data_IF_148169220804
#
_entry.id   IF_148169220804
#
_cell.length_a   1.000
_cell.length_b   1.000
_cell.length_c   1.000
_cell.angle_alpha   90.00
_cell.angle_beta   90.00
_cell.angle_gamma   90.00
#
_symmetry.space_group_name_H-M   'P 1'
#
loop_
_entity.id
_entity.type
_entity.pdbx_description
1 polymer ?
#
# COMPACT_ATOMS: atom_id res chain seq x y z
N UNK A 1 20.38 19.29 -3.35
CA UNK A 1 19.75 19.24 -4.68
C UNK A 1 18.33 18.38 -4.22
N UNK A 2 17.31 17.96 -3.42
CA UNK A 2 16.13 17.16 -3.22
C UNK A 2 15.31 17.66 -4.59
N UNK A 3 15.51 16.89 -5.82
CA UNK A 3 14.22 16.93 -6.44
C UNK A 3 12.88 16.28 -5.64
N UNK A 4 12.24 17.70 -5.16
CA UNK A 4 10.91 17.43 -5.22
C UNK A 4 10.17 16.92 -6.51
N UNK A 5 9.87 15.85 -6.07
CA UNK A 5 8.67 15.13 -7.04
C UNK A 5 7.88 15.61 -7.31
N UNK A 6 7.07 16.28 -8.19
CA UNK A 6 6.10 17.15 -8.34
C UNK A 6 4.38 16.14 -7.46
N UNK A 7 3.84 16.38 -6.82
CA UNK A 7 3.00 15.89 -5.40
C UNK A 7 1.85 14.95 -6.32
N UNK A 8 1.63 15.64 -7.69
CA UNK A 8 0.88 15.42 -8.97
C UNK A 8 1.37 13.78 -9.56
N UNK A 9 2.63 13.91 -9.56
CA UNK A 9 3.41 12.92 -10.13
C UNK A 9 3.70 11.87 -8.76
N UNK A 10 3.74 11.84 -7.85
CA UNK A 10 4.29 10.94 -6.94
C UNK A 10 3.05 10.23 -6.60
N UNK A 11 1.47 11.11 -6.63
CA UNK A 11 0.50 10.54 -6.72
C UNK A 11 0.11 9.35 -7.69
N UNK A 12 0.71 9.47 -8.98
CA UNK A 12 -0.03 8.56 -9.77
C UNK A 12 1.24 7.49 -10.24
N UNK A 13 2.38 7.71 -9.37
CA UNK A 13 3.37 6.79 -9.14
C UNK A 13 3.36 5.52 -8.23
N UNK A 14 2.59 6.52 -6.73
CA UNK A 14 2.23 5.45 -5.97
C UNK A 14 1.07 4.87 -6.32
N UNK A 15 -0.28 5.35 -6.51
CA UNK A 15 -0.75 4.81 -7.07
C UNK A 15 -0.89 3.73 -8.53
N UNK A 16 0.06 3.79 -9.24
CA UNK A 16 0.16 2.34 -10.08
C UNK A 16 1.61 1.37 -9.22
N UNK A 17 1.94 1.99 -8.30
CA UNK A 17 3.06 0.92 -7.38
C UNK A 17 1.91 0.08 -6.61
N UNK A 18 0.41 0.59 -5.93
CA UNK A 18 0.06 -0.07 -5.31
C UNK A 18 -0.88 -0.68 -6.38
N UNK A 19 -1.39 -0.99 -7.40
CA UNK A 19 -1.79 -1.23 -8.07
C UNK A 19 -1.44 -2.72 -8.90
N UNK A 20 0.24 -2.44 -8.70
CA UNK A 20 1.18 -3.63 -9.56
C UNK A 20 1.27 -4.98 -8.25
N UNK A 21 1.24 -3.80 -7.12
CA UNK A 21 1.67 -4.87 -5.78
C UNK A 21 0.65 -5.40 -5.25
N UNK A 22 -1.01 -4.62 -5.31
CA UNK A 22 -2.69 -5.75 -4.91
C UNK A 22 -2.62 -6.62 -6.16
N UNK A 23 -2.70 -7.26 -5.90
CA UNK A 23 -3.74 -8.06 -7.12
C UNK A 23 -4.86 -7.81 -6.84
N UNK A 24 -5.57 -7.33 -7.96
CA UNK A 24 -6.80 -6.86 -7.65
C UNK A 24 -8.26 -7.85 -7.15
N UNK A 25 -8.35 -7.34 -5.76
CA UNK A 25 -9.07 -8.21 -5.21
C UNK A 25 -10.50 -7.02 -5.32
N UNK A 26 -11.17 -7.27 -6.14
CA UNK A 26 -12.53 -6.49 -6.53
C UNK A 26 -13.40 -6.10 -5.41
N UNK A 27 -13.11 -4.97 -5.33
CA UNK A 27 -13.97 -4.47 -3.94
C UNK A 27 -13.88 -3.00 -3.91
N UNK A 28 -15.03 -2.68 -5.12
CA UNK A 28 -15.59 -1.47 -4.89
C UNK A 28 -16.28 -0.46 -3.34
N UNK A 29 -15.22 0.49 -2.98
CA UNK A 29 -15.75 0.98 -1.98
C UNK A 29 -16.44 2.76 -2.24
N UNK A 30 -16.98 2.76 -3.32
CA UNK A 30 -17.50 3.98 -3.73
C UNK A 30 -19.28 4.23 -2.92
N UNK A 31 -19.41 4.57 -1.78
CA UNK A 31 -20.78 4.95 -1.47
C UNK A 31 -21.08 6.02 -2.15
N UNK A 32 -22.60 5.48 -2.62
CA UNK A 32 -23.67 6.17 -2.78
C UNK A 32 -24.49 5.37 -3.01
N UNK A 33 -25.84 5.70 -1.71
CA UNK A 33 -27.07 5.94 -1.96
C UNK A 33 -27.96 4.70 -2.22
N UNK A 34 -28.86 4.32 -1.52
CA UNK A 34 -30.26 2.90 -1.50
C UNK A 34 -30.96 3.40 -2.87
N UNK A 35 -31.26 2.17 -2.87
CA UNK A 35 -32.62 2.28 -3.95
C UNK A 35 -32.69 0.28 -3.81
N UNK A 36 -33.55 -0.38 -3.48
CA UNK A 36 -34.30 -1.37 -3.62
C UNK A 36 -34.72 -1.53 -5.00
N UNK A 37 -34.57 -3.22 -5.56
CA UNK A 37 -35.54 -3.80 -6.14
C UNK A 37 -34.81 -5.14 -6.67
N UNK A 38 -35.48 -6.43 -5.88
CA UNK A 38 -35.30 -7.60 -6.78
C UNK A 38 -35.72 -8.07 -8.11
N UNK A 39 -34.97 -8.77 -8.86
CA UNK A 39 -35.65 -10.12 -9.05
C UNK A 39 -34.72 -10.85 -9.56
N UNK A 40 -34.94 -12.48 -10.02
CA UNK A 40 -33.80 -13.55 -10.23
C UNK A 40 -33.83 -13.56 -11.86
N UNK A 41 -32.63 -14.68 -12.23
CA UNK A 41 -32.79 -15.80 -12.98
C UNK A 41 -31.04 -16.21 -13.16
N UNK A 42 -30.76 -17.24 -13.01
CA UNK A 42 -30.35 -18.72 -13.59
C UNK A 42 -29.11 -17.85 -14.97
N UNK A 43 -28.19 -19.09 -14.54
CA UNK A 43 -27.54 -20.28 -15.10
C UNK A 43 -25.90 -19.77 -15.70
N UNK A 44 -25.36 -20.02 -15.13
CA UNK A 44 -23.65 -20.79 -16.33
C UNK A 44 -22.31 -20.55 -16.76
N UNK A 45 -21.12 -20.97 -16.01
CA UNK A 45 -20.33 -21.59 -16.69
C UNK A 45 -19.07 -20.82 -16.53
N UNK A 46 -17.80 -21.40 -16.49
CA UNK A 46 -16.21 -21.65 -16.69
C UNK A 46 -15.32 -20.46 -15.53
N UNK A 47 -14.97 -21.41 -14.75
CA UNK A 47 -13.86 -21.84 -13.89
C UNK A 47 -12.84 -21.40 -14.83
N UNK A 48 -12.27 -20.26 -14.98
CA UNK A 48 -10.95 -19.84 -15.48
C UNK A 48 -10.39 -18.68 -15.27
N UNK A 49 -10.46 -18.63 -13.84
CA UNK A 49 -10.08 -17.18 -12.73
C UNK A 49 -9.05 -17.88 -11.91
N UNK A 50 -8.63 -18.81 -12.12
CA UNK A 50 -7.55 -19.48 -10.71
C UNK A 50 -6.57 -19.13 -11.01
N UNK A 51 -6.12 -19.24 -12.58
CA UNK A 51 -4.70 -19.92 -12.81
C UNK A 51 -4.45 -18.14 -13.16
N UNK A 52 -4.56 -17.05 -13.72
CA UNK A 52 -4.05 -15.58 -13.85
C UNK A 52 -3.94 -15.29 -12.50
N UNK A 53 -5.05 -15.09 -11.43
CA UNK A 53 -4.19 -14.95 -10.32
C UNK A 53 -3.15 -15.18 -9.55
N UNK A 54 -2.57 -16.94 -9.77
CA UNK A 54 -1.33 -17.39 -9.24
C UNK A 54 -0.30 -16.48 -10.27
N UNK A 55 -0.11 -16.47 -11.17
CA UNK A 55 0.80 -15.52 -12.11
C UNK A 55 0.63 -13.69 -11.84
N UNK A 56 0.24 -13.39 -11.45
CA UNK A 56 -0.54 -12.06 -11.07
C UNK A 56 0.32 -11.94 -9.71
N UNK A 57 -0.42 -12.94 -8.85
CA UNK A 57 0.55 -12.86 -7.55
C UNK A 57 2.02 -12.94 -7.44
N UNK A 58 2.55 -13.99 -7.99
CA UNK A 58 4.24 -13.87 -8.52
C UNK A 58 4.51 -12.65 -9.03
N UNK A 59 3.99 -12.46 -9.72
CA UNK A 59 4.72 -11.29 -10.04
C UNK A 59 4.47 -9.93 -9.69
N UNK A 60 3.57 -9.95 -8.74
CA UNK A 60 3.74 -8.79 -7.37
C UNK A 60 4.41 -8.80 -6.37
N UNK A 61 4.71 -10.02 -6.21
CA UNK A 61 5.67 -10.74 -5.33
C UNK A 61 7.31 -10.07 -5.62
N UNK A 62 7.63 -10.56 -6.93
CA UNK A 62 8.87 -10.43 -7.60
C UNK A 62 9.01 -9.12 -8.14
N UNK A 63 8.12 -7.99 -8.05
CA UNK A 63 7.98 -6.38 -8.32
C UNK A 63 8.30 -5.68 -6.91
N UNK A 64 8.08 -6.34 -5.55
CA UNK A 64 8.01 -6.18 -4.48
C UNK A 64 8.78 -6.33 -3.73
N UNK A 65 9.64 -7.47 -4.22
CA UNK A 65 10.87 -7.77 -3.67
C UNK A 65 12.12 -6.89 -4.19
N UNK A 66 12.21 -6.50 -5.79
CA UNK A 66 13.07 -5.62 -6.24
C UNK A 66 13.10 -4.45 -6.04
N UNK A 67 11.44 -4.01 -5.44
CA UNK A 67 11.48 -2.37 -4.91
C UNK A 67 12.08 -2.58 -3.79
N UNK A 68 12.22 -3.54 -3.23
CA UNK A 68 12.60 -3.21 -0.98
C UNK A 68 14.26 -3.49 -1.43
N UNK A 69 14.68 -3.98 -2.33
CA UNK A 69 16.03 -4.50 -2.78
C UNK A 69 16.83 -2.99 -3.41
N UNK A 70 15.79 -2.44 -4.45
CA UNK A 70 16.56 -1.20 -5.07
C UNK A 70 16.71 -0.08 -4.28
N UNK A 71 15.83 0.06 -2.72
CA UNK A 71 15.72 1.35 -1.96
C UNK A 71 16.79 1.17 -0.94
N UNK A 72 17.38 1.76 -1.01
CA UNK A 72 18.24 2.21 1.23
C UNK A 72 17.64 2.45 1.62
N UNK A 73 17.87 2.40 3.17
CA UNK A 73 17.63 2.32 4.52
C UNK A 73 16.84 4.11 4.39
N UNK A 74 18.05 4.92 3.80
CA UNK A 74 17.75 6.10 4.00
C UNK A 74 16.72 6.93 3.32
N UNK A 75 16.33 6.30 1.94
CA UNK A 75 15.63 6.47 1.00
C UNK A 75 14.23 6.26 1.57
N UNK A 76 14.15 4.47 2.02
CA UNK A 76 13.15 3.88 2.97
C UNK A 76 12.61 5.05 4.06
N UNK A 77 12.81 5.01 4.93
CA UNK A 77 12.71 6.46 6.01
C UNK A 77 12.40 7.22 5.79
N UNK A 78 13.08 8.17 4.47
CA UNK A 78 12.59 9.28 3.89
C UNK A 78 10.81 9.41 3.37
N UNK A 79 11.04 8.19 2.53
CA UNK A 79 9.52 7.47 2.05
C UNK A 79 8.47 7.76 2.63
N UNK A 80 9.11 6.33 3.80
CA UNK A 80 7.76 6.48 4.79
C UNK A 80 7.72 7.73 6.08
N UNK A 81 8.08 8.35 6.14
CA UNK A 81 8.15 9.88 6.68
C UNK A 81 7.25 10.71 6.21
N UNK A 82 7.70 11.28 4.75
CA UNK A 82 6.90 11.84 4.02
C UNK A 82 5.27 11.74 3.81
N UNK A 83 5.28 10.10 3.43
CA UNK A 83 4.16 10.03 3.17
C UNK A 83 2.76 9.34 4.47
N UNK A 84 3.53 9.15 5.20
CA UNK A 84 2.75 8.60 6.72
C UNK A 84 2.34 9.86 7.62
N UNK A 85 3.17 10.73 7.63
CA UNK A 85 3.56 11.81 8.21
C UNK A 85 3.62 13.23 8.25
N UNK A 86 4.70 13.43 7.04
CA UNK A 86 4.17 14.98 6.62
C UNK A 86 2.93 15.32 5.88
N UNK A 87 2.29 14.21 4.22
CA UNK A 87 1.87 14.69 4.14
C UNK A 87 0.23 14.91 4.53
N UNK A 88 -0.48 16.23 4.04
CA UNK A 88 -1.01 17.04 4.32
C UNK A 88 -2.79 16.02 4.16
N UNK A 89 -2.70 15.47 3.13
CA UNK A 89 -3.53 15.24 2.51
C UNK A 89 -4.05 13.45 2.95
N UNK A 90 -4.94 13.39 3.23
CA UNK A 90 -5.23 11.99 3.86
C UNK A 90 -5.31 10.99 3.02
N UNK A 91 -5.85 11.17 1.50
CA UNK A 91 -6.12 10.11 0.30
C UNK A 91 -4.10 9.40 0.45
N UNK A 92 -3.80 10.55 0.07
CA UNK A 92 -2.33 10.16 -0.16
C UNK A 92 -1.46 9.36 0.99
N UNK A 93 -2.03 9.59 2.29
CA UNK A 93 -1.94 8.71 3.56
C UNK A 93 -2.26 7.30 3.55
N UNK A 94 -3.16 7.16 2.98
CA UNK A 94 -3.91 6.22 2.77
C UNK A 94 -3.21 5.14 1.56
N UNK A 95 -2.86 5.85 1.04
CA UNK A 95 -2.31 4.97 -0.42
C UNK A 95 -0.76 4.82 -0.50
N UNK A 96 -0.20 5.36 0.74
CA UNK A 96 1.16 5.24 1.45
C UNK A 96 0.74 3.78 1.95
N UNK A 97 0.26 3.91 2.92
CA UNK A 97 0.02 2.84 3.78
C UNK A 97 -0.69 1.71 3.50
N UNK A 98 -1.40 1.65 2.38
CA UNK A 98 -1.82 0.21 1.35
C UNK A 98 -0.65 -0.14 0.84
N UNK A 99 0.09 0.87 -0.02
CA UNK A 99 1.47 0.66 -0.38
C UNK A 99 2.50 -0.19 0.64
N UNK A 100 2.74 0.52 1.56
CA UNK A 100 3.49 -0.47 2.80
C UNK A 100 3.16 -1.94 2.62
N UNK A 101 2.02 -1.75 3.48
CA UNK A 101 1.33 -3.15 3.24
C UNK A 101 1.19 -3.88 2.21
N UNK A 102 1.26 -3.47 1.50
CA UNK A 102 1.46 -4.43 -0.28
C UNK A 102 2.70 -5.05 -0.05
N UNK A 103 3.92 -4.06 0.06
CA UNK A 103 5.18 -4.13 -0.12
C UNK A 103 5.44 -5.52 1.09
N UNK A 104 4.97 -5.59 2.30
CA UNK A 104 5.16 -6.29 3.68
C UNK A 104 4.71 -7.42 3.08
N UNK A 105 3.46 -7.67 2.67
CA UNK A 105 2.71 -8.72 2.30
C UNK A 105 3.45 -9.94 0.85
N UNK A 106 4.06 -9.04 0.41
CA UNK A 106 4.64 -9.08 -0.77
C UNK A 106 6.21 -9.59 -1.01
N UNK A 107 6.91 -9.03 0.32
CA UNK A 107 8.47 -9.54 0.55
C UNK A 107 8.84 -10.63 1.35
N UNK A 108 10.39 -10.86 0.78
CA UNK A 108 10.37 -12.10 1.84
C UNK A 108 10.61 -11.32 3.48
N UNK A 109 10.85 -12.60 4.47
CA UNK A 109 10.79 -11.93 5.64
C UNK A 109 12.51 -11.40 5.93
N UNK A 110 13.18 -11.36 5.32
CA UNK A 110 14.53 -10.26 5.30
C UNK A 110 13.85 -8.92 5.20
N UNK A 111 13.38 -9.16 4.10
CA UNK A 111 12.75 -7.58 3.65
C UNK A 111 11.59 -6.51 4.76
N UNK A 112 10.87 -7.80 5.14
CA UNK A 112 9.83 -7.38 5.88
C UNK A 112 10.27 -7.18 7.33
N UNK A 113 11.33 -7.53 7.78
CA UNK A 113 11.85 -7.54 9.37
C UNK A 113 12.85 -5.48 9.09
N UNK A 114 12.98 -5.54 7.87
CA UNK A 114 14.00 -4.39 7.26
C UNK A 114 12.79 -2.82 7.11
N UNK A 115 11.76 -3.49 6.52
CA UNK A 115 10.45 -2.49 6.80
C UNK A 115 10.07 -1.99 8.26
N UNK A 116 10.08 -3.23 8.99
CA UNK A 116 9.42 -3.14 10.56
C UNK A 116 10.38 -2.09 10.93
N UNK A 117 11.87 -2.88 11.49
CA UNK A 117 12.90 -2.20 11.86
C UNK A 117 12.81 -0.28 11.57
N UNK A 118 12.87 -0.17 9.99
CA UNK A 118 12.53 1.24 9.94
C UNK A 118 11.62 1.52 10.23
N UNK A 119 10.28 1.30 10.75
CA UNK A 119 8.91 1.93 11.17
C UNK A 119 9.43 1.94 12.65
N UNK A 120 9.95 1.23 13.36
CA UNK A 120 10.06 1.17 14.96
C UNK A 120 11.07 2.59 15.28
N UNK A 121 12.07 2.77 13.88
CA UNK A 121 12.97 3.91 13.88
C UNK A 121 12.46 4.92 13.91
N UNK A 122 11.00 5.79 13.58
CA UNK A 122 10.15 6.16 13.11
C UNK A 122 9.14 6.68 14.41
N UNK A 123 8.99 5.66 15.20
CA UNK A 123 8.32 5.38 16.31
C UNK A 123 8.77 6.86 17.02
N UNK A 124 9.48 7.54 17.51
CA UNK A 124 9.99 8.63 18.67
C UNK A 124 9.51 9.63 17.78
N UNK A 125 9.12 10.25 16.69
CA UNK A 125 8.76 10.85 15.66
C UNK A 125 7.19 11.37 16.29
N UNK A 126 6.47 9.73 16.43
CA UNK A 126 5.23 10.24 16.32
C UNK A 126 4.25 10.93 17.15
N UNK A 127 4.81 11.33 18.55
CA UNK A 127 4.48 12.68 19.31
C UNK A 127 4.12 14.11 18.50
N UNK A 128 5.58 14.07 17.99
CA UNK A 128 5.76 15.53 17.11
C UNK A 128 4.59 15.54 16.09
N UNK A 129 4.51 15.02 15.11
CA UNK A 129 2.92 14.89 14.23
C UNK A 129 1.43 14.46 14.95
N UNK A 130 1.58 14.16 15.68
CA UNK A 130 0.00 13.92 16.40
C UNK A 130 -1.02 13.49 15.83
N UNK A 131 -2.08 13.72 14.73
CA UNK A 131 -3.04 13.23 14.71
C UNK A 131 -2.81 12.55 13.28
N UNK A 132 -1.69 13.10 12.41
CA UNK A 132 -1.52 12.69 11.19
C UNK A 132 -0.61 11.06 11.15
N UNK A 133 -0.18 10.89 12.69
CA UNK A 133 0.64 9.74 12.49
C UNK A 133 -0.65 8.85 13.06
N UNK A 134 -1.50 8.95 13.08
CA UNK A 134 -2.35 7.68 13.12
C UNK A 134 -2.89 6.89 12.07
N UNK A 135 -1.99 6.99 11.04
CA UNK A 135 -2.02 5.59 9.66
C UNK A 135 -0.79 5.02 9.79
N UNK A 136 0.39 5.61 10.48
CA UNK A 136 1.69 5.06 10.79
C UNK A 136 1.28 3.70 12.03
N UNK A 137 0.76 4.66 12.93
CA UNK A 137 0.39 4.09 14.28
C UNK A 137 -0.28 2.70 14.09
N UNK A 138 -1.69 2.65 13.04
CA UNK A 138 -2.26 1.45 12.74
C UNK A 138 -1.41 0.32 12.06
N UNK A 139 -0.59 0.87 11.08
CA UNK A 139 0.51 -0.09 10.05
C UNK A 139 1.25 -0.56 11.49
N UNK A 140 2.23 0.00 12.36
CA UNK A 140 3.11 -0.28 13.26
C UNK A 140 2.02 -1.44 13.99
N UNK A 141 0.92 -1.43 14.34
CA UNK A 141 0.21 -2.06 14.82
C UNK A 141 -0.34 -3.58 14.41
N UNK A 142 -0.47 -3.66 12.84
CA UNK A 142 -1.03 -4.49 12.37
C UNK A 142 0.06 -5.43 11.63
N UNK A 143 1.69 -4.75 11.39
CA UNK A 143 2.81 -5.40 11.12
C UNK A 143 3.72 -6.02 12.54
N UNK A 144 2.80 -5.59 13.79
CA UNK A 144 3.90 -6.22 14.95
C UNK A 144 3.53 -7.59 15.63
#
# INVERSE_FOLDING_TARGET
MSIRVDENVASVVLKLLQCAITPNQGSEKKKVVKVSLKTSAKDSKTDVHSSSQAGDLIMSQQLSDIIMESIDDTALLRFLTHFLLDMNSTSFRWCGHSLVLGLFRNTNTSSQQRLLRTLWLMWPLVPSYGRKAAQFVDLLGYLS
#
